data_IF_339199971699
#
_entry.id   IF_339199971699
#
_cell.length_a   1.000
_cell.length_b   1.000
_cell.length_c   1.000
_cell.angle_alpha   90.00
_cell.angle_beta   90.00
_cell.angle_gamma   90.00
#
_symmetry.space_group_name_H-M   'P 1'
#
loop_
_entity.id
_entity.type
_entity.pdbx_description
1 polymer ?
#
# COMPACT_ATOMS: atom_id res chain seq x y z
N UNK A 1 -22.07 8.74 -6.28
CA UNK A 1 -21.86 7.56 -6.73
C UNK A 1 -20.35 7.32 -7.42
N UNK A 2 -19.28 6.49 -6.45
CA UNK A 2 -18.49 5.79 -7.01
C UNK A 2 -18.67 5.05 -8.71
N UNK A 3 -17.86 5.60 -9.41
CA UNK A 3 -17.96 5.77 -10.72
C UNK A 3 -17.43 4.57 -11.40
N UNK A 4 -17.51 4.27 -12.31
CA UNK A 4 -17.16 2.99 -13.58
C UNK A 4 -16.03 2.69 -13.97
N UNK A 5 -15.15 3.11 -13.21
CA UNK A 5 -13.15 2.77 -13.27
C UNK A 5 -13.00 2.11 -12.30
N UNK A 6 -12.26 0.45 -12.87
CA UNK A 6 -12.31 -0.71 -11.75
C UNK A 6 -10.84 -0.40 -11.63
N UNK A 7 -10.12 -0.71 -10.59
CA UNK A 7 -8.35 -1.00 -10.48
C UNK A 7 -8.32 -2.16 -10.43
N UNK A 8 -7.70 -2.49 -11.44
CA UNK A 8 -7.85 -3.98 -11.50
C UNK A 8 -6.37 -4.13 -10.55
N UNK A 9 -6.18 -5.52 -9.90
CA UNK A 9 -5.31 -6.44 -8.49
C UNK A 9 -5.29 -4.96 -7.41
N UNK A 10 -5.84 -4.09 -7.24
CA UNK A 10 -5.43 -2.99 -6.25
C UNK A 10 -5.68 -3.50 -4.87
N UNK A 11 -6.39 -4.40 -4.48
CA UNK A 11 -6.14 -4.16 -3.26
C UNK A 11 -6.10 -5.91 -2.74
N UNK A 12 -5.52 -5.87 -1.68
CA UNK A 12 -5.57 -7.23 -1.27
C UNK A 12 -5.94 -7.52 0.19
N UNK A 13 -5.81 -9.02 0.79
CA UNK A 13 -6.32 -9.49 1.94
C UNK A 13 -6.28 -10.43 2.80
N UNK A 14 -5.79 -10.98 3.88
CA UNK A 14 -5.32 -12.08 4.73
C UNK A 14 -6.91 -12.72 4.96
N UNK A 15 -7.62 -13.57 4.40
CA UNK A 15 -9.21 -14.27 5.18
C UNK A 15 -8.37 -15.54 5.97
N UNK A 16 -7.47 -15.95 6.04
CA UNK A 16 -7.04 -17.26 6.92
C UNK A 16 -5.32 -16.92 7.37
N UNK A 17 -4.93 -15.83 7.64
CA UNK A 17 -3.72 -15.35 7.91
C UNK A 17 -3.56 -16.65 8.74
N UNK A 18 -2.11 -17.04 9.23
CA UNK A 18 -1.35 -17.67 10.76
C UNK A 18 -1.97 -16.74 12.21
N UNK A 19 -2.16 -17.64 13.02
CA UNK A 19 -2.52 -17.22 13.79
C UNK A 19 -2.01 -16.35 15.11
N UNK A 20 -1.05 -16.05 14.76
CA UNK A 20 0.08 -15.02 15.50
C UNK A 20 -0.80 -13.49 14.35
N UNK A 21 -1.04 -13.85 13.36
CA UNK A 21 -1.86 -12.38 12.68
C UNK A 21 -3.36 -12.81 12.71
N UNK A 22 -3.97 -13.14 13.37
CA UNK A 22 -5.41 -13.81 13.51
C UNK A 22 -6.46 -11.80 13.51
N UNK A 23 -5.52 -11.08 13.62
CA UNK A 23 -6.28 -9.71 13.90
C UNK A 23 -6.08 -8.58 12.05
N UNK A 24 -5.38 -9.44 11.12
CA UNK A 24 -5.30 -8.64 9.88
C UNK A 24 -6.87 -9.60 9.53
N UNK A 25 -7.88 -10.53 9.94
CA UNK A 25 -8.82 -10.74 9.08
C UNK A 25 -9.65 -9.66 9.23
N UNK A 26 -10.17 -9.86 7.94
CA UNK A 26 -11.20 -8.42 7.40
C UNK A 26 -10.69 -7.14 6.81
N UNK A 27 -9.19 -7.00 7.49
CA UNK A 27 -8.90 -6.14 7.08
C UNK A 27 -8.13 -6.24 5.51
N UNK A 28 -8.32 -5.13 4.66
CA UNK A 28 -8.17 -4.60 2.93
C UNK A 28 -6.68 -3.80 3.49
N UNK A 29 -5.86 -4.46 2.52
CA UNK A 29 -4.73 -3.60 2.47
C UNK A 29 -4.75 -3.11 0.63
N UNK A 30 -4.33 -1.58 0.39
CA UNK A 30 -4.33 -1.82 -1.16
C UNK A 30 -3.19 -0.67 -1.98
N UNK A 31 -2.86 -0.61 -2.96
CA UNK A 31 -2.00 -0.07 -3.53
C UNK A 31 -2.07 1.45 -3.62
N UNK A 32 -1.55 2.45 -3.31
CA UNK A 32 -1.84 4.02 -2.96
C UNK A 32 -1.50 3.92 -4.78
N UNK A 33 -0.92 3.97 -5.30
CA UNK A 33 -0.60 4.10 -6.61
C UNK A 33 -1.47 3.35 -7.97
N UNK A 34 -2.40 3.12 -7.39
CA UNK A 34 -3.58 2.43 -8.33
C UNK A 34 -4.85 2.48 -8.22
N UNK A 35 -4.76 3.60 -7.21
CA UNK A 35 -5.84 4.31 -7.18
C UNK A 35 -5.98 5.98 -7.23
N UNK A 36 -7.01 6.78 -7.38
CA UNK A 36 -7.29 7.95 -7.24
C UNK A 36 -6.17 8.97 -6.74
N UNK A 37 -6.92 8.50 -4.89
CA UNK A 37 -5.81 8.85 -3.99
C UNK A 37 -6.26 8.17 -3.10
N UNK A 38 -5.08 8.31 -1.94
CA UNK A 38 -4.79 7.74 -0.85
C UNK A 38 -4.93 8.80 0.06
N UNK A 39 -5.26 8.71 1.94
CA UNK A 39 -5.13 9.85 2.72
C UNK A 39 -4.88 8.85 4.11
N UNK A 40 -3.66 9.35 4.63
CA UNK A 40 -3.58 9.03 6.10
C UNK A 40 -3.63 10.19 6.62
N UNK A 41 -4.69 10.56 7.75
CA UNK A 41 -4.76 11.23 8.85
C UNK A 41 -5.00 12.55 7.79
N UNK A 42 -5.13 13.13 6.72
CA UNK A 42 -5.67 14.16 5.97
C UNK A 42 -4.24 14.27 4.83
N UNK A 43 -3.26 13.74 5.02
CA UNK A 43 -1.89 13.85 4.37
C UNK A 43 -1.91 12.67 2.98
N UNK A 44 -1.41 13.30 1.99
CA UNK A 44 -1.68 12.23 1.13
C UNK A 44 -0.87 11.59 0.72
N UNK A 45 -0.87 10.21 0.52
CA UNK A 45 0.32 9.31 0.98
C UNK A 45 0.51 8.97 -0.63
N UNK A 46 2.00 9.07 -0.70
CA UNK A 46 3.04 8.94 -2.08
C UNK A 46 2.59 7.19 -1.85
N UNK A 47 3.49 7.01 -3.42
CA UNK A 47 3.53 5.44 -3.25
C UNK A 47 4.83 4.55 -3.49
N UNK A 48 5.26 4.15 -2.28
CA UNK A 48 6.48 3.19 -2.37
C UNK A 48 6.91 2.93 -3.85
N UNK A 49 8.12 3.47 -4.13
CA UNK A 49 8.84 3.44 -5.61
C UNK A 49 8.93 1.58 -5.87
N UNK A 50 8.81 1.67 -7.21
CA UNK A 50 9.36 0.35 -7.82
C UNK A 50 8.05 -0.70 -7.97
N UNK A 51 6.42 0.02 -7.21
CA UNK A 51 5.25 -0.18 -7.55
C UNK A 51 4.99 -1.61 -7.17
N UNK A 52 5.83 -2.37 -6.44
CA UNK A 52 6.01 -3.84 -5.92
C UNK A 52 5.24 -3.88 -4.60
N UNK A 53 5.79 -3.01 -3.63
CA UNK A 53 5.61 -3.29 -2.24
C UNK A 53 4.36 -2.77 -1.43
N UNK A 54 3.50 -2.27 -2.48
CA UNK A 54 2.42 -1.17 -1.87
C UNK A 54 2.68 -0.76 -0.53
N UNK A 55 3.73 -0.15 -0.28
CA UNK A 55 3.76 0.74 0.99
C UNK A 55 3.59 2.01 0.87
N UNK A 56 2.88 2.77 2.27
CA UNK A 56 2.30 4.09 1.76
C UNK A 56 3.21 4.91 2.30
N UNK A 57 3.34 5.77 1.67
CA UNK A 57 4.62 6.87 1.79
C UNK A 57 4.07 7.94 2.55
N UNK A 58 4.47 8.36 3.93
CA UNK A 58 3.94 9.61 4.45
C UNK A 58 5.34 9.95 4.84
N UNK A 59 5.16 11.57 5.40
CA UNK A 59 6.02 12.14 5.51
C UNK A 59 7.27 11.66 7.00
N UNK A 60 6.24 10.81 7.76
CA UNK A 60 7.02 10.14 9.10
C UNK A 60 7.66 9.16 8.45
N UNK A 61 7.79 8.79 7.49
CA UNK A 61 8.50 7.60 6.81
C UNK A 61 9.73 8.22 6.03
N UNK A 62 10.85 8.26 6.94
CA UNK A 62 12.50 9.01 6.89
C UNK A 62 13.76 7.80 6.50
N UNK A 63 14.61 8.16 5.47
CA UNK A 63 15.44 7.13 5.22
C UNK A 63 15.52 6.54 3.85
N UNK A 64 16.26 5.64 3.43
CA UNK A 64 16.13 5.02 2.46
C UNK A 64 15.12 3.96 2.28
N UNK A 65 14.40 3.61 1.01
CA UNK A 65 12.85 2.96 0.92
C UNK A 65 13.14 1.90 0.36
N UNK A 66 12.84 0.59 0.30
CA UNK A 66 12.57 -0.32 -0.77
C UNK A 66 12.21 0.27 -2.26
N UNK A 67 13.07 -0.03 -3.35
CA UNK A 67 12.65 -0.04 -4.56
C UNK A 67 12.99 1.40 -4.89
N UNK A 68 13.21 2.07 -4.38
CA UNK A 68 14.25 3.26 -5.16
C UNK A 68 15.50 2.90 -5.84
N UNK A 69 16.37 4.16 -6.66
CA UNK A 69 17.39 3.28 -7.11
C UNK A 69 18.56 3.26 -6.17
N UNK A 70 19.05 2.03 -5.83
CA UNK A 70 20.02 1.93 -4.99
C UNK A 70 19.47 1.24 -3.66
N UNK A 71 18.48 0.60 -3.98
CA UNK A 71 18.02 -0.35 -3.08
C UNK A 71 17.46 -2.10 -3.59
N UNK A 72 18.11 -2.11 -4.32
CA UNK A 72 18.27 -3.68 -5.55
C UNK A 72 18.34 -4.77 -4.50
N UNK A 73 19.18 -4.70 -3.15
CA UNK A 73 20.09 -5.41 -2.84
C UNK A 73 19.22 -5.57 -1.15
N UNK A 74 18.62 -5.00 -1.58
CA UNK A 74 18.29 -4.54 0.37
C UNK A 74 17.36 -6.01 0.75
#
# INVERSE_FOLDING_TARGET
AAGAVTAADAAWSYPSPGDAYAELIGWIAFYPGRVEACFLDGERVEPQPGGFYGGWMTKDIVGPVKGGPGTERW
#
